data_IF_691852733538
#
_entry.id   IF_691852733538
#
_cell.length_a   1.000
_cell.length_b   1.000
_cell.length_c   1.000
_cell.angle_alpha   90.00
_cell.angle_beta   90.00
_cell.angle_gamma   90.00
#
_symmetry.space_group_name_H-M   'P 1'
#
loop_
_entity.id
_entity.type
_entity.pdbx_description
1 polymer ?
#
# COMPACT_ATOMS: atom_id res chain seq x y z
N UNK A 1 -26.30 -25.90 42.96
CA UNK A 1 -27.58 -24.72 43.30
C UNK A 1 -27.25 -23.82 44.45
N UNK A 2 -26.44 -22.85 43.68
CA UNK A 2 -26.34 -21.86 43.40
C UNK A 2 -27.04 -20.71 44.68
N UNK A 3 -26.31 -19.92 45.01
CA UNK A 3 -26.31 -18.87 45.78
C UNK A 3 -25.04 -18.26 46.09
N UNK A 4 -24.44 -17.19 45.39
CA UNK A 4 -24.67 -15.55 45.31
C UNK A 4 -23.81 -14.98 46.87
N UNK A 5 -22.77 -14.45 46.09
CA UNK A 5 -21.65 -13.49 46.88
C UNK A 5 -21.49 -12.50 45.85
N UNK A 6 -22.18 -11.01 45.94
CA UNK A 6 -22.04 -9.81 45.70
C UNK A 6 -21.13 -9.54 46.03
N UNK A 7 -19.60 -8.62 45.13
CA UNK A 7 -18.78 -7.84 45.84
C UNK A 7 -18.45 -6.41 44.91
N UNK A 8 -18.73 -5.01 44.94
CA UNK A 8 -18.49 -4.43 44.40
C UNK A 8 -17.46 -3.41 43.76
N UNK A 9 -17.35 -3.40 42.85
CA UNK A 9 -15.77 -2.65 42.73
C UNK A 9 -16.80 -1.45 41.78
N UNK A 10 -16.27 0.10 42.81
CA UNK A 10 -16.85 1.54 41.83
C UNK A 10 -15.65 2.11 40.74
N UNK A 11 -16.19 2.24 40.11
CA UNK A 11 -15.85 3.27 39.42
C UNK A 11 -14.36 4.03 39.04
N UNK A 12 -14.10 4.13 37.45
CA UNK A 12 -12.68 5.31 37.78
C UNK A 12 -12.39 5.38 36.36
N UNK A 13 -12.82 6.15 35.23
CA UNK A 13 -12.51 6.50 34.69
C UNK A 13 -12.72 6.14 32.89
N UNK A 14 -13.59 6.33 32.36
CA UNK A 14 -13.91 6.38 30.77
C UNK A 14 -12.95 7.45 30.34
N UNK A 15 -12.46 7.19 29.01
CA UNK A 15 -12.18 8.25 28.43
C UNK A 15 -11.49 7.99 26.83
N UNK A 16 -13.23 7.97 26.05
CA UNK A 16 -13.04 7.76 24.39
C UNK A 16 -12.77 6.82 23.85
N UNK A 17 -13.68 5.17 23.84
CA UNK A 17 -13.86 4.86 22.89
C UNK A 17 -14.71 5.24 22.44
N UNK A 18 -14.44 6.66 21.05
CA UNK A 18 -15.43 6.35 20.08
C UNK A 18 -14.71 7.07 18.72
N UNK A 19 -15.06 5.69 17.92
CA UNK A 19 -15.35 5.76 16.18
C UNK A 19 -15.71 4.65 15.91
N UNK A 20 -16.76 3.97 16.60
CA UNK A 20 -17.66 2.60 15.50
C UNK A 20 -19.19 3.05 15.04
N UNK A 21 -18.84 4.00 14.43
CA UNK A 21 -20.11 4.38 13.48
C UNK A 21 -19.41 4.65 11.77
N UNK A 22 -18.84 3.74 10.87
CA UNK A 22 -18.60 4.06 9.90
C UNK A 22 -18.96 2.33 9.31
N UNK A 23 -20.07 1.61 9.30
CA UNK A 23 -20.62 0.70 7.75
C UNK A 23 -22.29 0.62 8.83
N UNK A 24 -23.01 1.43 7.54
CA UNK A 24 -24.52 1.70 7.44
C UNK A 24 -24.62 3.11 6.99
N UNK A 25 -24.90 2.83 5.14
CA UNK A 25 -25.40 4.00 4.72
C UNK A 25 -24.69 4.52 3.67
N UNK A 26 -24.59 4.19 2.42
CA UNK A 26 -24.24 5.23 1.74
C UNK A 26 -24.71 4.39 -0.18
N UNK A 27 -25.98 4.62 -0.37
CA UNK A 27 -26.47 4.71 -1.28
C UNK A 27 -27.60 6.43 -0.92
N UNK A 28 -27.73 7.46 -2.06
CA UNK A 28 -27.05 8.15 -3.36
C UNK A 28 -26.95 9.53 -3.18
N UNK A 29 -26.02 9.94 -3.77
CA UNK A 29 -26.23 11.23 -4.88
C UNK A 29 -24.96 11.55 -5.50
N UNK A 30 -24.35 11.63 -6.52
CA UNK A 30 -23.41 12.15 -7.26
C UNK A 30 -21.91 10.91 -7.53
N UNK A 31 -22.17 11.46 -8.91
CA UNK A 31 -21.12 10.54 -9.48
C UNK A 31 -19.74 10.70 -9.15
N UNK A 32 -19.21 10.74 -8.01
CA UNK A 32 -17.75 11.27 -6.69
C UNK A 32 -17.02 10.20 -7.56
N UNK A 33 -16.39 10.60 -8.98
CA UNK A 33 -14.84 10.31 -8.87
C UNK A 33 -14.07 11.32 -8.35
N UNK A 34 -13.33 10.65 -7.76
CA UNK A 34 -12.42 11.87 -6.12
C UNK A 34 -11.86 11.45 -6.07
N UNK A 35 -10.32 12.48 -6.08
CA UNK A 35 -8.81 11.78 -5.68
C UNK A 35 -9.20 12.95 -4.38
N UNK A 36 -9.16 12.43 -2.42
CA UNK A 36 -9.57 13.39 -1.59
C UNK A 36 -8.36 13.18 -0.78
N UNK A 37 -8.36 13.84 0.34
CA UNK A 37 -7.73 13.74 2.25
C UNK A 37 -8.68 13.85 2.65
N UNK A 38 -9.32 12.73 3.03
CA UNK A 38 -10.27 12.64 4.34
C UNK A 38 -12.10 13.34 3.51
N UNK A 39 -12.19 13.96 4.13
CA UNK A 39 -14.03 14.87 3.22
C UNK A 39 -13.16 15.83 1.96
N UNK A 40 -12.05 16.18 1.97
CA UNK A 40 -11.19 17.26 1.29
C UNK A 40 -11.47 16.70 -0.44
N UNK A 41 -11.64 17.31 -1.69
CA UNK A 41 -11.38 17.03 -2.51
C UNK A 41 -10.18 17.35 -2.89
N UNK A 42 -9.22 16.89 -3.70
CA UNK A 42 -7.70 17.64 -4.35
C UNK A 42 -8.02 17.61 -5.63
N UNK A 43 -8.21 18.70 -6.45
CA UNK A 43 -7.79 19.34 -8.09
C UNK A 43 -7.02 19.50 -8.46
N UNK A 44 -5.51 19.83 -7.28
CA UNK A 44 -4.81 20.79 -7.74
C UNK A 44 -3.59 20.34 -7.37
N UNK A 45 -1.95 20.81 -7.61
CA UNK A 45 -1.09 20.38 -6.73
C UNK A 45 -0.56 20.62 -5.72
N UNK A 46 -1.27 22.14 -5.29
CA UNK A 46 -1.19 23.23 -4.13
C UNK A 46 -1.68 22.19 -3.22
N UNK A 47 -2.92 22.09 -3.35
CA UNK A 47 -3.73 21.11 -2.65
C UNK A 47 -3.69 19.89 -2.28
N UNK A 48 -2.76 18.78 -3.57
CA UNK A 48 -1.90 17.44 -3.25
C UNK A 48 -1.08 17.87 -1.89
N UNK A 49 0.03 18.89 -2.49
CA UNK A 49 0.81 19.66 -1.71
C UNK A 49 0.56 19.54 -0.15
N UNK A 50 -0.38 20.58 0.11
CA UNK A 50 -1.01 20.88 1.26
C UNK A 50 -1.30 19.60 2.02
N UNK A 51 -2.42 18.90 1.49
CA UNK A 51 -3.07 17.98 2.22
C UNK A 51 -2.68 16.47 2.00
N UNK A 52 -1.97 16.51 1.18
CA UNK A 52 -1.22 15.11 1.35
C UNK A 52 -0.09 14.93 0.54
N UNK A 53 0.76 15.83 0.86
CA UNK A 53 2.11 16.31 0.64
C UNK A 53 3.00 14.80 1.47
N UNK A 54 4.45 14.55 0.98
CA UNK A 54 5.66 13.34 1.66
C UNK A 54 5.73 14.48 2.71
N UNK A 55 6.10 13.87 4.36
CA UNK A 55 6.36 13.93 5.13
C UNK A 55 7.66 15.55 5.34
N UNK A 56 8.60 15.50 4.29
CA UNK A 56 9.57 16.26 4.01
C UNK A 56 9.10 17.19 3.15
N UNK A 57 8.53 17.81 3.06
CA UNK A 57 7.61 18.50 1.90
C UNK A 57 8.56 19.21 0.86
N UNK A 58 9.11 20.33 1.13
CA UNK A 58 10.48 20.76 0.45
C UNK A 58 10.98 20.27 -0.05
N UNK A 59 11.51 19.56 0.76
CA UNK A 59 13.18 18.52 0.45
C UNK A 59 12.57 17.53 -0.79
N UNK A 60 11.06 16.81 -0.85
CA UNK A 60 10.72 15.51 -1.23
C UNK A 60 9.29 15.96 -2.94
N UNK A 61 9.40 17.00 -2.48
CA UNK A 61 8.53 17.65 -3.93
C UNK A 61 9.09 18.32 -4.86
N UNK A 62 9.62 17.74 -5.44
CA UNK A 62 10.60 17.89 -6.47
C UNK A 62 10.14 17.14 -7.97
N UNK A 63 10.89 18.35 -9.03
CA UNK A 63 10.53 17.95 -10.61
C UNK A 63 10.78 16.75 -10.72
N UNK A 64 10.65 15.50 -11.49
CA UNK A 64 11.16 14.41 -11.67
C UNK A 64 11.23 13.38 -11.08
N UNK A 65 10.54 13.72 -9.69
CA UNK A 65 10.78 12.96 -8.29
C UNK A 65 9.75 12.44 -8.03
N UNK A 66 9.14 10.63 -7.27
CA UNK A 66 7.91 9.79 -7.42
C UNK A 66 7.10 10.96 -6.74
N UNK A 67 6.71 11.62 -5.96
CA UNK A 67 5.92 12.24 -4.75
C UNK A 67 4.78 13.31 -5.92
N UNK A 68 5.70 14.22 -6.77
CA UNK A 68 5.16 15.01 -7.35
C UNK A 68 4.68 14.60 -8.45
N UNK A 69 5.40 13.39 -9.26
CA UNK A 69 4.82 12.74 -10.38
C UNK A 69 3.50 11.40 -10.23
N UNK A 70 4.00 11.18 -9.31
CA UNK A 70 2.74 10.78 -8.43
C UNK A 70 1.45 11.71 -8.74
N UNK A 71 1.23 12.75 -7.70
CA UNK A 71 0.45 13.94 -7.91
C UNK A 71 -0.08 14.51 -9.20
N UNK A 72 0.32 14.41 -10.16
CA UNK A 72 0.88 14.84 -11.63
C UNK A 72 0.05 13.75 -12.28
N UNK A 73 0.10 12.56 -12.44
CA UNK A 73 -0.42 11.36 -13.16
C UNK A 73 -1.95 11.14 -12.67
N UNK A 74 -1.92 11.63 -11.27
CA UNK A 74 -3.49 11.23 -11.09
C UNK A 74 -4.61 12.64 -11.20
N UNK A 75 -3.89 13.81 -11.19
CA UNK A 75 -4.36 14.69 -11.44
C UNK A 75 -4.61 15.48 -13.04
N UNK A 76 -3.86 14.44 -14.18
CA UNK A 76 -3.40 14.78 -15.43
C UNK A 76 -5.32 14.97 -16.07
N UNK A 77 -5.60 13.56 -15.77
CA UNK A 77 -6.89 13.61 -15.93
C UNK A 77 -8.22 12.97 -14.54
N UNK A 78 -8.98 14.02 -14.04
CA UNK A 78 -9.34 13.68 -12.37
C UNK A 78 -10.51 13.30 -12.81
N UNK A 79 -11.29 12.67 -13.68
CA UNK A 79 -12.06 11.87 -14.05
C UNK A 79 -11.74 10.36 -14.68
N UNK A 80 -10.54 10.26 -14.67
CA UNK A 80 -9.79 8.70 -14.87
C UNK A 80 -8.52 8.61 -13.70
N UNK A 81 -8.49 7.05 -13.53
CA UNK A 81 -7.14 6.55 -13.05
C UNK A 81 -5.75 6.95 -13.92
N UNK A 82 -4.75 6.74 -13.59
CA UNK A 82 -3.57 6.97 -14.46
C UNK A 82 -3.82 5.86 -15.50
N UNK A 83 -3.22 6.61 -17.14
CA UNK A 83 -4.02 5.20 -17.85
C UNK A 83 -2.88 3.79 -17.87
N UNK A 84 -1.32 3.94 -17.47
CA UNK A 84 -0.65 3.26 -17.18
C UNK A 84 -1.47 2.32 -15.78
N UNK A 85 -1.80 2.90 -14.49
CA UNK A 85 -2.55 1.74 -13.60
C UNK A 85 -3.84 1.00 -14.55
N UNK A 86 -4.51 2.08 -15.33
CA UNK A 86 -5.66 0.99 -15.73
C UNK A 86 -5.12 -0.05 -16.85
N UNK A 87 -4.63 0.51 -17.55
CA UNK A 87 -3.89 -0.73 -18.68
C UNK A 87 -2.74 -1.68 -18.00
N UNK A 88 -2.44 -1.51 -16.99
CA UNK A 88 -1.85 -2.83 -16.34
C UNK A 88 -3.35 -3.64 -15.50
N UNK A 89 -4.21 -3.38 -14.90
CA UNK A 89 -5.34 -4.09 -14.52
C UNK A 89 -6.03 -4.33 -15.37
N UNK A 90 -6.61 -3.85 -16.61
CA UNK A 90 -7.23 -4.31 -17.77
C UNK A 90 -6.55 -5.62 -18.16
N UNK A 91 -5.66 -5.84 -18.29
CA UNK A 91 -4.76 -6.51 -19.51
C UNK A 91 -4.42 -7.89 -18.26
N UNK A 92 -5.24 -7.74 -16.61
CA UNK A 92 -5.19 -9.60 -16.07
C UNK A 92 -6.32 -10.11 -16.65
N UNK A 93 -6.42 -10.99 -16.52
CA UNK A 93 -7.52 -12.44 -16.85
C UNK A 93 -8.72 -12.30 -15.55
N UNK A 94 -7.93 -11.42 -14.77
CA UNK A 94 -9.10 -11.91 -13.73
C UNK A 94 -9.81 -10.39 -13.30
N UNK A 95 -9.69 -9.14 -13.99
CA UNK A 95 -9.90 -8.14 -13.82
C UNK A 95 -10.58 -7.54 -15.32
N UNK A 96 -11.83 -6.73 -15.39
CA UNK A 96 -12.27 -5.73 -16.14
C UNK A 96 -12.02 -4.08 -16.42
N UNK A 97 -12.47 -3.31 -16.79
CA UNK A 97 -12.31 -2.13 -16.76
C UNK A 97 -12.92 -1.82 -15.50
N UNK A 98 -12.25 -0.24 -14.83
CA UNK A 98 -12.54 0.35 -13.71
C UNK A 98 -13.75 1.05 -13.96
N UNK A 99 -14.78 0.96 -13.75
CA UNK A 99 -16.10 1.43 -13.79
C UNK A 99 -16.06 3.01 -13.05
N UNK A 100 -16.76 4.01 -13.31
CA UNK A 100 -16.86 5.20 -12.66
C UNK A 100 -17.32 4.91 -11.34
N UNK A 101 -16.99 6.02 -10.63
CA UNK A 101 -17.50 6.35 -8.72
C UNK A 101 -16.30 5.41 -8.04
N UNK A 102 -14.49 5.61 -8.44
CA UNK A 102 -13.57 5.15 -7.81
C UNK A 102 -13.19 6.70 -6.76
N UNK A 103 -12.60 5.88 -5.86
CA UNK A 103 -11.77 6.94 -4.52
C UNK A 103 -10.57 6.88 -4.53
N UNK A 104 -9.42 7.75 -4.01
CA UNK A 104 -8.04 7.30 -4.40
C UNK A 104 -7.63 8.34 -3.16
N UNK A 105 -7.52 7.81 -2.04
CA UNK A 105 -6.51 8.62 -1.02
C UNK A 105 -4.68 9.05 -1.44
N UNK A 106 -4.16 9.61 -1.42
CA UNK A 106 -3.19 10.08 -1.25
C UNK A 106 -2.78 10.09 0.10
N UNK A 107 -0.82 10.03 0.51
CA UNK A 107 -0.69 9.39 2.07
C UNK A 107 -1.36 9.18 2.71
N UNK A 108 -2.09 7.74 2.34
CA UNK A 108 -2.84 6.56 3.03
C UNK A 108 -2.46 6.15 3.99
N UNK A 109 -3.29 6.57 5.33
CA UNK A 109 -2.76 5.84 6.82
C UNK A 109 -3.27 4.67 6.73
N UNK A 110 -2.83 3.43 6.16
CA UNK A 110 -3.89 1.92 6.95
C UNK A 110 -2.44 1.17 7.90
N UNK A 111 -3.25 1.42 9.05
CA UNK A 111 -3.19 0.12 10.16
C UNK A 111 -3.83 -1.09 9.45
N UNK A 112 -2.55 -1.88 9.25
CA UNK A 112 -2.49 -3.42 9.12
C UNK A 112 -2.34 -4.62 10.35
N UNK A 113 -1.78 -4.14 11.77
CA UNK A 113 -1.74 -4.96 13.22
C UNK A 113 -2.38 -4.49 14.15
N UNK A 114 -2.53 -4.76 15.31
CA UNK A 114 -2.66 -4.58 16.40
C UNK A 114 -2.25 -3.35 17.16
N UNK A 115 -0.35 -3.33 16.73
CA UNK A 115 0.44 -2.79 17.53
C UNK A 115 0.75 -1.23 17.62
N UNK A 116 0.92 -0.69 18.62
CA UNK A 116 1.28 0.43 18.42
C UNK A 116 1.94 0.84 17.53
N UNK A 117 2.24 2.26 17.06
CA UNK A 117 3.49 2.80 16.01
C UNK A 117 2.55 3.58 14.98
N UNK A 118 3.74 3.23 13.43
CA UNK A 118 3.16 4.57 12.85
C UNK A 118 2.33 3.24 11.70
N UNK A 119 1.45 3.50 11.18
CA UNK A 119 0.69 2.77 9.98
C UNK A 119 1.46 2.56 8.39
N UNK A 120 1.32 1.60 8.00
CA UNK A 120 1.55 1.60 6.61
C UNK A 120 1.22 3.47 6.34
N UNK A 121 1.83 3.72 5.37
CA UNK A 121 2.11 4.93 4.70
C UNK A 121 1.82 4.75 2.87
N UNK A 122 1.01 4.58 2.45
CA UNK A 122 0.61 4.25 1.04
C UNK A 122 0.43 5.42 0.08
N UNK A 123 1.59 5.21 -0.93
CA UNK A 123 1.39 6.67 -1.76
C UNK A 123 0.24 7.30 -2.42
N UNK A 124 -0.88 6.25 -3.12
CA UNK A 124 -2.21 6.27 -2.91
C UNK A 124 -3.02 4.95 -2.68
N UNK A 125 -3.67 5.19 -2.40
CA UNK A 125 -5.10 4.05 -1.67
C UNK A 125 -6.09 4.54 -2.35
N UNK A 126 -6.40 3.49 -3.80
CA UNK A 126 -7.50 3.21 -4.86
C UNK A 126 -8.48 2.68 -4.23
N UNK A 127 -9.99 3.29 -4.40
CA UNK A 127 -11.06 1.88 -4.12
C UNK A 127 -11.83 2.39 -5.22
N UNK A 128 -12.14 0.83 -6.27
CA UNK A 128 -12.61 0.83 -7.53
C UNK A 128 -13.31 -0.37 -7.31
N UNK A 129 -14.38 -0.13 -8.27
CA UNK A 129 -14.89 -1.32 -9.00
C UNK A 129 -14.57 -1.66 -10.21
N UNK A 130 -14.42 -3.14 -11.03
CA UNK A 130 -14.80 -3.60 -12.09
C UNK A 130 -16.18 -4.11 -12.23
N UNK A 131 -16.33 -5.16 -13.72
CA UNK A 131 -17.42 -5.48 -13.16
C UNK A 131 -17.45 -6.61 -13.05
N UNK A 132 -16.64 -7.49 -11.84
CA UNK A 132 -16.30 -8.57 -11.07
C UNK A 132 -16.86 -8.37 -10.06
N UNK A 133 -16.57 -7.03 -9.22
CA UNK A 133 -17.08 -6.61 -8.03
C UNK A 133 -15.51 -5.47 -7.47
N UNK A 134 -15.74 -5.43 -6.19
CA UNK A 134 -14.78 -4.32 -5.61
C UNK A 134 -13.32 -4.71 -5.70
N UNK A 135 -12.51 -3.70 -5.65
CA UNK A 135 -10.98 -3.96 -5.75
C UNK A 135 -10.77 -2.75 -5.25
N UNK A 136 -9.70 -3.59 -4.23
CA UNK A 136 -8.20 -2.25 -3.41
C UNK A 136 -7.33 -2.50 -3.93
N UNK A 137 -6.57 -1.42 -3.72
CA UNK A 137 -5.26 -1.14 -4.62
C UNK A 137 -4.87 0.13 -3.68
N UNK A 138 -3.29 -1.08 -3.48
CA UNK A 138 -2.28 0.29 -3.30
C UNK A 138 -1.42 0.53 -3.99
N UNK A 139 -0.92 1.96 -4.32
CA UNK A 139 -0.09 2.58 -5.64
C UNK A 139 1.30 2.94 -4.77
N UNK A 140 2.17 2.32 -4.85
CA UNK A 140 3.49 2.80 -4.43
C UNK A 140 4.18 3.62 -5.69
N UNK A 141 4.65 4.48 -5.55
CA UNK A 141 4.94 5.79 -6.71
C UNK A 141 6.73 5.33 -6.25
N UNK A 142 7.25 5.13 -7.51
CA UNK A 142 8.52 4.69 -7.32
C UNK A 142 9.59 6.05 -8.29
N UNK A 143 10.13 6.65 -8.35
CA UNK A 143 11.17 6.91 -9.32
C UNK A 143 12.62 6.64 -9.44
N UNK A 144 13.25 7.05 -8.67
CA UNK A 144 14.78 5.83 -8.77
C UNK A 144 14.96 5.23 -7.24
N UNK A 145 14.20 6.08 -6.10
CA UNK A 145 14.46 5.63 -4.62
C UNK A 145 14.40 4.18 -4.43
N UNK A 146 14.52 3.45 -3.64
CA UNK A 146 14.74 2.25 -3.28
C UNK A 146 13.66 1.79 -2.60
N UNK A 147 12.39 1.13 -2.56
CA UNK A 147 11.74 0.57 -1.72
C UNK A 147 12.20 0.72 0.09
N UNK A 148 12.46 1.80 0.57
CA UNK A 148 13.31 1.70 1.85
C UNK A 148 13.65 0.61 2.31
N UNK A 149 14.05 0.55 3.34
CA UNK A 149 15.16 -0.53 4.23
C UNK A 149 14.83 -2.16 3.77
N UNK A 150 15.85 -2.70 3.79
CA UNK A 150 15.69 -4.35 3.77
C UNK A 150 15.22 -4.86 5.21
N UNK A 151 14.56 -6.14 5.22
CA UNK A 151 14.13 -6.76 6.49
C UNK A 151 14.85 -6.91 7.55
N UNK A 152 16.87 -7.06 6.81
CA UNK A 152 17.35 -7.55 7.86
C UNK A 152 18.33 -6.01 8.55
N UNK A 153 17.70 -4.96 7.57
CA UNK A 153 18.03 -3.54 8.05
C UNK A 153 17.12 -3.06 9.18
N UNK A 154 15.24 -3.36 8.83
CA UNK A 154 14.90 -2.81 10.13
C UNK A 154 15.01 -3.80 10.80
N UNK A 155 14.95 -5.08 10.98
CA UNK A 155 14.92 -5.87 12.50
C UNK A 155 16.29 -5.62 13.35
N UNK A 156 17.38 -5.07 12.88
CA UNK A 156 18.47 -4.68 13.63
C UNK A 156 18.05 -3.26 14.09
N UNK A 157 17.26 -2.21 13.68
CA UNK A 157 16.71 -1.33 14.28
C UNK A 157 15.70 -1.77 14.62
N UNK A 158 14.84 -2.85 15.00
CA UNK A 158 14.09 -3.42 15.73
C UNK A 158 14.28 -3.62 17.09
N UNK A 159 15.39 -4.47 16.93
CA UNK A 159 16.23 -4.99 18.25
C UNK A 159 16.70 -3.58 18.67
N UNK A 160 17.59 -3.12 18.29
CA UNK A 160 18.12 -1.09 18.89
C UNK A 160 16.76 -0.77 20.00
N UNK A 161 15.91 -0.48 19.68
CA UNK A 161 14.62 -0.13 20.23
C UNK A 161 13.99 -0.71 20.82
N UNK A 162 13.74 -2.23 20.74
CA UNK A 162 13.50 -3.14 21.68
C UNK A 162 14.46 -2.96 23.39
N UNK A 163 15.83 -3.28 22.48
CA UNK A 163 16.61 -2.49 23.82
C UNK A 163 16.52 -1.46 24.77
N UNK A 164 15.98 -0.73 24.50
CA UNK A 164 16.23 0.80 24.65
C UNK A 164 14.49 0.47 25.05
N UNK A 165 13.16 0.31 24.55
CA UNK A 165 12.12 0.26 25.03
C UNK A 165 11.64 -1.21 24.62
N UNK A 166 11.27 -2.01 26.11
CA UNK A 166 11.17 -3.11 25.95
C UNK A 166 9.75 -3.48 25.47
N UNK A 167 8.85 -2.09 25.68
CA UNK A 167 7.96 -2.41 24.87
C UNK A 167 7.52 -2.39 23.51
N UNK A 168 8.51 -1.88 22.85
CA UNK A 168 8.67 -1.87 21.19
C UNK A 168 7.95 -3.37 20.62
N UNK A 169 6.76 -2.82 19.61
CA UNK A 169 6.76 -4.22 18.70
C UNK A 169 7.68 -4.63 17.89
N UNK A 170 8.45 -3.43 16.95
CA UNK A 170 9.03 -3.55 15.80
C UNK A 170 9.18 -5.28 15.34
N UNK A 171 9.87 -5.89 16.14
CA UNK A 171 10.35 -7.14 15.97
C UNK A 171 9.16 -8.09 15.42
N UNK A 172 8.36 -8.20 16.49
CA UNK A 172 6.88 -8.49 16.58
C UNK A 172 6.21 -8.74 15.26
N UNK A 173 6.18 -7.27 14.94
CA UNK A 173 5.57 -7.00 13.76
C UNK A 173 6.19 -7.86 12.22
N UNK A 174 7.32 -7.78 12.42
CA UNK A 174 7.92 -7.92 11.29
C UNK A 174 7.88 -9.46 11.32
N UNK A 175 7.66 -10.15 12.55
CA UNK A 175 7.87 -11.66 12.49
C UNK A 175 6.62 -11.95 11.90
N UNK A 176 5.54 -11.23 12.52
CA UNK A 176 4.25 -11.61 12.01
C UNK A 176 3.97 -11.20 10.30
N UNK A 177 4.03 -9.99 9.83
CA UNK A 177 4.31 -9.70 8.62
C UNK A 177 4.87 -10.80 7.44
N UNK A 178 5.65 -11.20 7.83
CA UNK A 178 7.01 -12.28 7.35
C UNK A 178 6.18 -13.69 7.50
N UNK A 179 5.62 -14.50 8.58
CA UNK A 179 4.73 -15.54 8.52
C UNK A 179 3.00 -15.12 7.77
N UNK A 180 2.94 -14.06 8.28
CA UNK A 180 1.35 -13.76 7.28
C UNK A 180 1.58 -13.87 5.62
N UNK A 181 2.64 -13.12 5.33
CA UNK A 181 3.01 -12.46 3.85
C UNK A 181 3.45 -13.84 2.99
N UNK A 182 4.53 -13.93 3.42
CA UNK A 182 5.81 -15.49 3.24
C UNK A 182 5.77 -16.72 3.69
N UNK A 183 5.01 -16.31 4.82
CA UNK A 183 5.16 -18.22 5.38
C UNK A 183 6.43 -18.10 6.18
N UNK A 184 7.05 -17.19 6.31
CA UNK A 184 8.13 -17.11 7.14
C UNK A 184 8.32 -16.74 8.35
N UNK A 185 8.65 -17.92 9.34
CA UNK A 185 8.50 -18.15 10.85
C UNK A 185 9.83 -16.76 10.73
N UNK A 186 8.98 -16.31 12.28
CA UNK A 186 10.20 -15.44 13.26
C UNK A 186 11.55 -15.91 13.31
N UNK A 187 11.88 -17.13 13.44
CA UNK A 187 13.42 -17.45 13.45
C UNK A 187 14.15 -17.62 12.18
N UNK A 188 13.58 -17.69 10.78
CA UNK A 188 13.96 -17.69 9.71
C UNK A 188 13.61 -16.63 8.86
N UNK A 189 13.45 -15.36 9.50
CA UNK A 189 13.46 -14.33 9.21
C UNK A 189 15.19 -13.92 8.32
N UNK A 190 16.11 -14.33 8.63
CA UNK A 190 17.49 -13.83 8.16
C UNK A 190 17.17 -15.00 6.41
N UNK A 191 16.83 -15.87 6.22
CA UNK A 191 16.16 -16.30 5.06
C UNK A 191 15.96 -14.97 3.81
N UNK A 192 15.04 -14.09 4.29
CA UNK A 192 14.15 -13.43 3.57
C UNK A 192 14.88 -11.79 3.91
N UNK A 193 15.87 -11.72 4.75
CA UNK A 193 17.06 -10.28 5.37
C UNK A 193 17.07 -9.31 4.00
N UNK A 194 17.32 -9.73 2.93
CA UNK A 194 17.63 -8.98 1.76
C UNK A 194 16.25 -8.15 0.73
N UNK A 195 15.48 -9.00 1.22
CA UNK A 195 13.89 -8.49 0.92
C UNK A 195 13.42 -7.10 1.69
N UNK A 196 12.71 -6.13 1.09
CA UNK A 196 11.98 -4.88 1.07
C UNK A 196 10.92 -4.33 2.31
N UNK A 197 11.39 -4.23 3.27
CA UNK A 197 10.68 -4.14 3.94
C UNK A 197 8.81 -3.00 3.82
N UNK A 198 8.98 -2.39 2.76
CA UNK A 198 8.62 -1.68 1.90
C UNK A 198 7.32 -2.81 1.64
N UNK A 199 7.59 -3.53 0.57
CA UNK A 199 6.90 -4.60 0.05
C UNK A 199 6.19 -5.48 1.07
N UNK A 200 6.15 -5.39 1.82
CA UNK A 200 5.55 -6.68 2.73
C UNK A 200 4.73 -5.36 3.61
N UNK A 201 4.77 -4.07 3.76
CA UNK A 201 3.85 -3.47 4.91
C UNK A 201 2.64 -2.52 3.70
N UNK A 202 3.05 -2.96 2.14
CA UNK A 202 2.25 -1.85 1.48
C UNK A 202 1.61 -3.54 0.85
N UNK A 203 1.81 -4.61 1.04
CA UNK A 203 0.84 -5.83 0.84
C UNK A 203 0.29 -6.13 1.85
N UNK A 204 0.29 -6.07 3.04
CA UNK A 204 -0.28 -5.78 3.91
C UNK A 204 -1.61 -4.80 4.80
N UNK A 205 -0.98 -3.62 3.90
CA UNK A 205 -2.23 -2.51 4.04
C UNK A 205 -3.21 -2.75 2.79
N UNK A 206 -3.15 -3.56 1.59
CA UNK A 206 -3.82 -3.74 0.35
C UNK A 206 -4.59 -4.53 0.73
N UNK A 207 -4.44 -5.86 1.79
CA UNK A 207 -4.95 -6.71 2.30
C UNK A 207 -5.94 -6.01 3.65
N UNK A 208 -5.29 -5.19 4.52
CA UNK A 208 -6.01 -5.06 5.09
C UNK A 208 -7.24 -4.16 5.05
N UNK A 209 -6.86 -3.21 4.43
CA UNK A 209 -8.40 -2.37 3.64
C UNK A 209 -9.09 -3.10 2.44
N UNK A 210 -8.28 -4.49 1.95
CA UNK A 210 -9.67 -4.74 1.18
C UNK A 210 -10.55 -5.73 2.37
N UNK A 211 -9.94 -6.05 3.34
CA UNK A 211 -11.06 -7.03 4.72
C UNK A 211 -11.83 -5.88 5.54
N UNK A 212 -11.20 -5.02 5.03
CA UNK A 212 -12.47 -3.50 5.79
C UNK A 212 -13.23 -3.38 5.04
N UNK A 213 -12.94 -3.19 3.72
CA UNK A 213 -13.78 -2.94 2.93
C UNK A 213 -14.60 -3.96 1.93
N UNK A 214 -14.39 -4.74 2.83
CA UNK A 214 -15.64 -6.02 2.04
C UNK A 214 -15.06 -6.75 0.63
N UNK A 215 -13.65 -6.56 0.41
CA UNK A 215 -13.48 -6.29 -1.29
C UNK A 215 -13.07 -7.78 -1.31
N UNK A 216 -12.91 -8.34 -2.26
CA UNK A 216 -12.30 -9.80 -2.78
C UNK A 216 -11.08 -9.56 -3.34
N UNK A 217 -10.95 -8.27 -3.82
CA UNK A 217 -9.60 -8.04 -4.66
C UNK A 217 -8.69 -7.22 -4.30
N UNK A 218 -7.06 -7.55 -4.04
CA UNK A 218 -6.18 -6.77 -3.25
C UNK A 218 -4.95 -6.76 -4.46
N UNK A 219 -4.38 -5.33 -4.77
CA UNK A 219 -3.66 -5.26 -5.37
C UNK A 219 -2.69 -4.34 -5.20
N UNK A 220 -1.45 -4.39 -4.68
CA UNK A 220 -0.27 -3.60 -4.81
C UNK A 220 0.18 -3.63 -6.29
N UNK A 221 0.27 -2.20 -7.02
CA UNK A 221 0.74 -1.61 -8.19
C UNK A 221 2.08 -0.72 -7.85
N UNK A 222 3.02 -1.10 -8.56
CA UNK A 222 4.07 0.12 -8.25
C UNK A 222 3.79 0.76 -9.60
N UNK A 223 4.26 1.98 -9.28
CA UNK A 223 4.23 3.11 -10.37
C UNK A 223 5.23 3.44 -10.32
N UNK A 224 5.97 2.80 -11.61
CA UNK A 224 7.80 3.16 -11.52
C UNK A 224 7.47 4.77 -12.63
N UNK A 225 8.28 5.60 -12.27
CA UNK A 225 8.60 7.27 -13.51
C UNK A 225 10.10 7.26 -13.49
N UNK A 226 9.87 7.05 -14.92
CA UNK A 226 10.88 7.27 -15.29
C UNK A 226 11.39 8.79 -16.19
N UNK A 227 11.88 9.84 -15.30
CA UNK A 227 11.81 10.99 -16.01
C UNK A 227 13.89 11.71 -16.14
N UNK A 228 13.91 12.81 -16.64
CA UNK A 228 15.37 13.00 -16.70
C UNK A 228 16.02 12.89 -15.39
N UNK A 229 15.66 13.18 -14.13
CA UNK A 229 16.55 13.25 -13.20
C UNK A 229 16.21 11.63 -12.52
N UNK A 230 16.12 10.57 -13.00
CA UNK A 230 16.62 9.30 -12.65
C UNK A 230 17.21 8.33 -13.42
N UNK A 231 18.17 7.49 -12.76
CA UNK A 231 18.88 6.58 -12.91
C UNK A 231 17.91 5.61 -13.60
N UNK A 232 18.87 4.91 -14.87
CA UNK A 232 18.08 3.01 -15.32
C UNK A 232 19.01 1.99 -14.67
N UNK A 233 20.13 2.29 -13.86
CA UNK A 233 20.60 1.50 -13.32
C UNK A 233 19.78 0.92 -11.53
N UNK A 234 19.36 2.15 -11.06
CA UNK A 234 18.38 2.38 -9.74
C UNK A 234 17.29 1.59 -9.75
N UNK A 235 16.44 2.13 -11.41
CA UNK A 235 15.54 1.14 -11.93
C UNK A 235 15.73 0.04 -12.25
N UNK A 236 16.45 -0.80 -12.62
CA UNK A 236 17.21 -2.28 -12.37
C UNK A 236 17.39 -2.65 -11.34
N UNK A 237 17.68 -1.88 -10.18
CA UNK A 237 17.71 -2.68 -8.75
C UNK A 237 16.74 -2.38 -8.22
N UNK A 238 15.54 -1.61 -8.36
CA UNK A 238 14.30 -1.58 -8.18
C UNK A 238 13.47 -2.56 -8.21
N UNK A 239 13.82 -3.15 -9.84
CA UNK A 239 13.07 -4.05 -10.41
C UNK A 239 13.45 -5.79 -9.72
N UNK A 240 15.16 -5.78 -9.58
CA UNK A 240 15.63 -6.92 -8.94
C UNK A 240 14.83 -7.60 -7.83
N UNK A 241 15.05 -6.04 -6.56
CA UNK A 241 14.16 -6.09 -5.37
C UNK A 241 12.31 -6.83 -5.52
N UNK A 242 11.78 -6.18 -6.15
CA UNK A 242 10.41 -6.58 -6.66
C UNK A 242 10.29 -7.85 -7.09
N UNK A 243 11.00 -8.28 -8.18
CA UNK A 243 11.22 -9.47 -8.62
C UNK A 243 11.96 -10.85 -7.75
N UNK A 244 12.71 -10.68 -6.28
CA UNK A 244 13.01 -11.11 -5.80
C UNK A 244 11.65 -11.13 -4.48
N UNK A 245 11.08 -10.06 -4.41
CA UNK A 245 9.94 -10.22 -3.41
C UNK A 245 8.65 -11.46 -4.12
N UNK A 246 7.98 -11.29 -5.12
CA UNK A 246 7.08 -11.47 -5.62
C UNK A 246 7.90 -13.26 -6.46
N UNK A 247 9.17 -13.45 -6.25
CA UNK A 247 9.53 -14.98 -6.18
C UNK A 247 9.61 -15.42 -4.93
N UNK A 248 9.96 -14.73 -3.74
CA UNK A 248 9.67 -15.22 -2.65
C UNK A 248 8.35 -15.81 -2.00
N UNK A 249 7.18 -14.38 -2.30
CA UNK A 249 6.25 -14.77 -2.31
C UNK A 249 4.95 -15.86 -3.41
N UNK A 250 5.81 -16.19 -4.41
CA UNK A 250 4.69 -17.14 -5.34
C UNK A 250 5.70 -18.33 -5.11
N UNK A 251 6.65 -19.07 -4.11
CA UNK A 251 7.32 -19.72 -4.12
C UNK A 251 8.15 -20.39 -5.56
N UNK A 252 9.09 -19.33 -6.07
CA UNK A 252 9.46 -19.64 -7.05
C UNK A 252 8.60 -19.40 -8.57
N UNK A 253 7.03 -19.58 -8.16
CA UNK A 253 6.53 -19.70 -9.81
C UNK A 253 6.97 -18.35 -10.27
N UNK A 254 6.44 -17.17 -9.80
CA UNK A 254 6.67 -16.32 -10.81
C UNK A 254 7.92 -15.20 -10.35
N UNK A 255 8.44 -15.42 -11.55
CA UNK A 255 10.34 -14.65 -11.55
C UNK A 255 10.26 -13.18 -11.49
N UNK A 256 9.43 -12.78 -12.45
CA UNK A 256 9.55 -10.93 -12.41
C UNK A 256 8.05 -10.76 -12.39
N UNK A 257 8.13 -9.35 -12.60
CA UNK A 257 7.17 -8.49 -12.79
C UNK A 257 7.01 -7.85 -13.96
N UNK A 258 6.68 -7.56 -14.91
CA UNK A 258 7.21 -7.15 -16.55
C UNK A 258 6.30 -5.71 -16.47
N UNK A 259 6.75 -4.95 -16.92
CA UNK A 259 6.85 -3.42 -16.90
C UNK A 259 4.99 -3.58 -17.80
N UNK A 260 3.83 -3.10 -17.48
CA UNK A 260 2.53 -2.95 -17.92
C UNK A 260 1.89 -4.04 -17.36
N UNK A 261 2.29 -5.22 -16.52
CA UNK A 261 1.69 -6.51 -16.69
C UNK A 261 1.40 -6.96 -14.72
N UNK A 262 0.57 -7.68 -14.80
CA UNK A 262 0.18 -7.87 -13.10
C UNK A 262 0.70 -9.52 -12.75
N UNK A 263 0.91 -9.73 -11.66
CA UNK A 263 0.92 -11.05 -11.73
C UNK A 263 0.09 -11.48 -10.44
N UNK A 264 -0.60 -12.45 -9.94
CA UNK A 264 -1.56 -13.50 -8.88
C UNK A 264 -2.53 -13.90 -9.65
N UNK A 265 -3.84 -14.55 -9.24
CA UNK A 265 -3.77 -14.21 -7.71
C UNK A 265 -2.93 -14.99 -6.52
N UNK A 266 -1.69 -14.58 -5.74
CA UNK A 266 -0.68 -15.16 -4.74
C UNK A 266 -1.74 -15.70 -3.83
N UNK A 267 -1.19 -17.16 -3.55
CA UNK A 267 -1.38 -18.32 -2.22
C UNK A 267 -0.46 -17.16 -1.03
N UNK A 268 -1.68 -16.72 -0.41
CA UNK A 268 -0.43 -16.62 1.38
C UNK A 268 -1.41 -16.94 2.17
N UNK A 269 -0.41 -17.52 2.98
CA UNK A 269 -0.40 -18.34 4.02
C UNK A 269 -1.64 -17.96 5.02
N UNK A 270 -1.58 -16.48 5.26
CA UNK A 270 -3.14 -16.03 5.95
C UNK A 270 -3.03 -16.50 7.49
N UNK A 271 -2.68 -16.73 7.75
CA UNK A 271 -2.06 -16.92 9.59
C UNK A 271 -1.99 -15.67 10.06
N UNK A 272 -3.08 -15.10 11.08
CA UNK A 272 -3.10 -13.81 11.87
C UNK A 272 -3.36 -12.39 11.32
N UNK A 273 -2.89 -12.26 9.80
CA UNK A 273 -3.04 -10.80 9.50
C UNK A 273 -4.68 -10.91 7.97
N UNK A 274 -4.37 -12.28 7.96
CA UNK A 274 -5.24 -12.27 6.79
C UNK A 274 -6.27 -13.40 6.65
N UNK A 275 -7.42 -13.39 7.58
CA UNK A 275 -8.48 -14.09 7.58
C UNK A 275 -9.32 -14.15 7.22
N UNK A 276 -9.35 -13.65 5.69
CA UNK A 276 -10.27 -13.63 4.51
C UNK A 276 -9.86 -13.99 3.19
N UNK A 277 -10.50 -14.82 2.59
CA UNK A 277 -10.02 -15.14 1.31
C UNK A 277 -10.53 -13.69 0.29
N UNK A 278 -9.14 -13.07 0.39
CA UNK A 278 -8.86 -12.24 -0.25
C UNK A 278 -7.90 -12.61 -1.83
N UNK A 279 -8.02 -12.39 -3.33
CA UNK A 279 -7.50 -12.37 -3.83
C UNK A 279 -6.21 -11.39 -3.91
N UNK A 280 -5.04 -11.61 -3.95
CA UNK A 280 -3.61 -11.11 -3.62
C UNK A 280 -3.04 -11.01 -5.00
N UNK A 281 -2.64 -9.66 -5.47
CA UNK A 281 -2.17 -9.66 -6.80
C UNK A 281 -0.66 -8.20 -7.22
N UNK A 282 -0.12 -8.70 -7.43
CA UNK A 282 1.35 -7.50 -7.92
C UNK A 282 1.61 -6.66 -9.28
N UNK A 283 1.22 -5.54 -9.30
CA UNK A 283 1.39 -5.31 -11.06
C UNK A 283 2.65 -3.70 -10.88
N UNK A 284 3.24 -3.63 -11.98
CA UNK A 284 4.34 -3.00 -12.26
C UNK A 284 3.35 -1.68 -13.54
N UNK A 285 3.09 -0.45 -12.89
CA UNK A 285 2.69 0.42 -14.13
C UNK A 285 3.76 1.34 -14.57
N UNK A 286 4.34 1.92 -15.69
CA UNK A 286 5.27 2.37 -15.48
C UNK A 286 4.93 4.18 -16.92
N UNK A 287 5.36 5.51 -16.22
CA UNK A 287 5.00 6.33 -17.04
C UNK A 287 6.37 6.76 -17.38
N UNK A 288 6.85 6.42 -18.71
CA UNK A 288 8.07 7.13 -19.00
C UNK A 288 7.62 8.50 -19.48
N UNK A 289 8.53 9.73 -18.63
CA UNK A 289 8.50 10.76 -19.34
C UNK A 289 10.01 11.51 -20.12
N UNK A 290 11.09 10.64 -19.80
CA UNK A 290 11.87 11.16 -20.92
C UNK A 290 11.51 11.19 -22.68
N UNK A 291 10.33 10.66 -22.41
CA UNK A 291 10.42 10.75 -24.23
C UNK A 291 9.59 11.36 -24.66
N UNK A 292 8.64 12.55 -23.57
CA UNK A 292 7.94 13.50 -23.69
C UNK A 292 8.93 14.93 -23.60
N UNK A 293 10.03 15.32 -23.36
CA UNK A 293 10.97 15.98 -23.89
C UNK A 293 11.06 16.30 -25.12
N UNK A 294 9.95 16.92 -26.14
CA UNK A 294 10.59 17.92 -27.07
C UNK A 294 11.85 18.45 -26.81
N UNK A 295 13.14 18.88 -27.99
CA UNK A 295 14.08 20.01 -27.68
C UNK A 295 13.14 21.23 -27.15
N UNK A 296 13.06 21.74 -26.42
CA UNK A 296 13.32 23.23 -25.86
C UNK A 296 14.37 23.80 -26.48
N UNK A 297 13.83 24.01 -27.97
CA UNK A 297 14.95 25.35 -29.31
C UNK A 297 14.48 26.49 -28.40
#
# INVERSE_FOLDING_TARGET
MVLAVGGRCLDGTARRILNTERHGALVASGCDRMIKKGSEPINDLDTWLHLAGPKKKEAQWKDGRSAKECARAWLEKPDYVPTEISQVIRKHPDFSRILPGWSAEPEARVPFDSFGGEPSNLDVLLTAKDEKGLIVIAVEAKADEPFGRTIKDTLREAYKRKAENPKSRGVDRLEQLAESILGVPGDRLAEIGKLRYQLLTASAAALAEAKCQSAQRAVVIIHEFVTACTSDQKHHDNAKDLNAFVHKLSDGMVAAVAKGTMQGPFELPGQQLIDSPIQFYIGKAVRNLRSNQAPYS
#
